data_IF_007675415037
#
_entry.id   IF_007675415037
#
_cell.length_a   1.000
_cell.length_b   1.000
_cell.length_c   1.000
_cell.angle_alpha   90.00
_cell.angle_beta   90.00
_cell.angle_gamma   90.00
#
_symmetry.space_group_name_H-M   'P 1'
#
loop_
_entity.id
_entity.type
_entity.pdbx_description
1 polymer ?
#
# COMPACT_ATOMS: atom_id res chain seq x y z
N UNK A 1 15.21 11.00 20.10
CA UNK A 1 13.88 11.51 19.79
C UNK A 1 13.74 10.31 18.46
N UNK A 2 12.29 9.83 18.60
CA UNK A 2 11.77 8.93 17.61
C UNK A 2 11.66 9.69 16.68
N UNK A 3 12.01 9.15 15.49
CA UNK A 3 11.73 9.94 13.87
C UNK A 3 9.71 10.16 13.58
N UNK A 4 9.43 10.89 13.60
CA UNK A 4 8.33 11.47 12.94
C UNK A 4 7.28 11.00 11.77
N UNK A 5 6.56 10.44 10.97
CA UNK A 5 6.17 9.94 10.01
C UNK A 5 6.42 11.38 8.77
N UNK A 6 6.11 12.32 9.46
CA UNK A 6 6.39 13.29 8.55
C UNK A 6 8.01 13.83 8.15
N UNK A 7 8.80 13.31 9.41
CA UNK A 7 10.40 13.47 8.74
C UNK A 7 11.21 12.42 7.71
N UNK A 8 10.30 11.17 8.07
CA UNK A 8 11.13 9.87 6.96
C UNK A 8 9.92 10.17 5.86
N UNK A 9 8.92 10.60 5.34
CA UNK A 9 8.17 10.79 4.43
C UNK A 9 7.78 9.46 4.05
N UNK A 10 7.17 9.06 2.85
CA UNK A 10 6.44 7.85 2.39
C UNK A 10 7.53 6.76 1.92
N UNK A 11 8.38 7.23 1.26
CA UNK A 11 9.03 6.01 0.73
C UNK A 11 9.93 5.24 2.09
N UNK A 12 10.31 6.20 2.76
CA UNK A 12 10.91 6.00 4.05
C UNK A 12 10.20 5.03 4.78
N UNK A 13 8.84 5.44 4.83
CA UNK A 13 7.64 4.50 6.22
C UNK A 13 7.73 3.02 5.21
N UNK A 14 7.46 3.19 3.53
CA UNK A 14 7.58 1.57 3.15
C UNK A 14 8.84 1.06 3.51
N UNK A 15 9.87 1.64 3.09
CA UNK A 15 11.43 0.90 3.31
C UNK A 15 11.39 0.28 4.69
N UNK A 16 10.53 1.03 5.79
CA UNK A 16 11.01 0.52 7.09
C UNK A 16 9.81 -0.62 7.15
N UNK A 17 8.34 -0.48 6.60
CA UNK A 17 7.74 -1.71 6.77
C UNK A 17 8.31 -2.71 6.24
N UNK A 18 8.32 -2.87 4.72
CA UNK A 18 9.00 -3.79 3.91
C UNK A 18 10.03 -4.60 4.75
N UNK A 19 11.17 -4.06 5.85
CA UNK A 19 12.34 -4.23 6.11
C UNK A 19 11.66 -4.82 7.12
N UNK A 20 10.67 -4.72 7.55
CA UNK A 20 9.71 -5.51 9.09
C UNK A 20 9.05 -6.24 8.96
N UNK A 21 8.30 -6.39 7.80
CA UNK A 21 7.82 -7.75 7.38
C UNK A 21 8.23 -8.24 6.43
N UNK A 22 8.84 -9.69 6.38
CA UNK A 22 9.23 -10.19 5.77
C UNK A 22 8.08 -11.05 4.86
N UNK A 23 8.25 -11.09 3.50
CA UNK A 23 7.66 -11.36 2.38
C UNK A 23 6.96 -13.24 2.30
N UNK A 24 5.59 -13.32 2.63
CA UNK A 24 5.68 -14.97 2.70
C UNK A 24 6.16 -16.02 1.44
N UNK A 25 5.94 -16.98 1.11
CA UNK A 25 6.41 -17.76 0.19
C UNK A 25 5.18 -17.55 -1.15
N UNK A 26 4.53 -17.21 -0.80
CA UNK A 26 3.05 -17.38 -1.49
C UNK A 26 2.88 -16.45 -2.57
N UNK A 27 3.48 -14.80 -2.01
CA UNK A 27 3.66 -13.74 -3.03
C UNK A 27 4.87 -13.79 -3.52
N UNK A 28 4.30 -13.73 -5.03
CA UNK A 28 5.32 -13.77 -6.21
C UNK A 28 5.50 -12.65 -6.50
N UNK A 29 5.04 -11.76 -6.01
CA UNK A 29 5.49 -10.50 -6.82
C UNK A 29 4.97 -9.36 -5.38
N UNK A 30 5.91 -8.34 -4.89
CA UNK A 30 5.64 -7.94 -3.47
C UNK A 30 5.71 -6.46 -3.64
N UNK A 31 5.95 -5.67 -2.86
CA UNK A 31 6.05 -4.12 -2.68
C UNK A 31 6.95 -3.64 -3.63
N UNK A 32 6.54 -2.81 -4.58
CA UNK A 32 7.62 -1.73 -5.16
C UNK A 32 7.19 -2.03 -6.75
N UNK A 33 6.03 -2.70 -7.13
CA UNK A 33 4.82 -2.87 -8.40
C UNK A 33 3.24 -2.13 -7.86
N UNK A 34 2.64 -2.20 -8.72
CA UNK A 34 1.31 -1.08 -8.45
C UNK A 34 0.55 -2.37 -7.51
N UNK A 35 0.65 -3.73 -7.88
CA UNK A 35 -0.12 -4.51 -7.01
C UNK A 35 0.36 -5.55 -6.77
N UNK A 36 0.22 -6.24 -5.33
CA UNK A 36 1.08 -7.49 -5.12
C UNK A 36 0.66 -8.75 -6.00
N UNK A 37 0.91 -10.00 -6.48
CA UNK A 37 0.98 -10.93 -7.06
C UNK A 37 0.76 -12.19 -6.31
N UNK A 38 -0.24 -13.24 -5.85
CA UNK A 38 0.02 -13.85 -4.43
C UNK A 38 -0.34 -15.54 -5.26
N UNK A 39 0.19 -16.38 -5.30
CA UNK A 39 -0.12 -17.53 -5.30
C UNK A 39 -1.52 -17.69 -5.02
N UNK A 40 -2.58 -18.55 -5.53
CA UNK A 40 -3.74 -19.30 -4.98
C UNK A 40 -4.01 -20.99 -5.25
N UNK A 41 -4.44 -21.96 -4.79
CA UNK A 41 -4.36 -23.29 -5.35
C UNK A 41 -5.24 -23.20 -6.61
N UNK A 42 -5.98 -22.56 -7.33
CA UNK A 42 -5.88 -22.52 -8.29
C UNK A 42 -5.70 -21.76 -9.63
N UNK A 43 -4.76 -20.56 -9.04
CA UNK A 43 -4.21 -19.56 -10.24
C UNK A 43 -3.21 -18.64 -9.13
N UNK A 44 -3.88 -16.96 -9.15
CA UNK A 44 -3.00 -16.47 -9.27
C UNK A 44 -4.10 -14.86 -8.58
N UNK A 45 -3.83 -14.44 -7.44
CA UNK A 45 -4.45 -13.59 -7.37
C UNK A 45 -3.51 -11.74 -7.03
N UNK A 46 -4.02 -11.29 -8.02
CA UNK A 46 -3.98 -9.84 -8.62
C UNK A 46 -4.43 -8.70 -6.66
N UNK A 47 -3.93 -8.08 -6.29
CA UNK A 47 -4.25 -7.49 -5.34
C UNK A 47 -3.74 -6.25 -4.86
N UNK A 48 -4.47 -4.97 -4.97
CA UNK A 48 -3.93 -3.67 -4.21
C UNK A 48 -5.05 -3.01 -3.84
N UNK A 49 -4.58 -1.84 -3.07
CA UNK A 49 -5.22 -1.02 -2.22
C UNK A 49 -5.08 0.65 -2.58
N UNK A 50 -6.02 1.41 -2.09
CA UNK A 50 -5.82 3.07 -2.27
C UNK A 50 -7.37 3.38 -1.46
N UNK A 51 -6.62 4.19 -1.09
CA UNK A 51 -7.67 5.24 0.11
C UNK A 51 -7.85 6.08 -0.98
N UNK A 52 -9.07 7.34 -0.29
CA UNK A 52 -9.35 8.61 -0.70
C UNK A 52 -9.79 8.56 0.63
N UNK A 53 -9.31 10.24 0.72
CA UNK A 53 -9.59 11.00 1.80
C UNK A 53 -9.71 12.76 1.47
N UNK A 54 -11.44 13.02 2.24
CA UNK A 54 -12.14 14.10 2.24
C UNK A 54 -10.74 15.36 2.09
N UNK A 55 -11.19 16.05 1.35
CA UNK A 55 -10.25 17.30 1.25
C UNK A 55 -8.38 17.13 0.60
N UNK A 56 -8.37 15.79 -0.05
CA UNK A 56 -7.28 15.77 -0.89
C UNK A 56 -7.48 15.30 -1.71
N UNK A 57 -8.59 13.95 -2.27
CA UNK A 57 -8.76 12.93 -2.97
C UNK A 57 -10.38 13.57 -3.61
N UNK A 58 -11.10 13.87 -2.65
CA UNK A 58 -12.32 14.52 -2.89
C UNK A 58 -13.12 15.15 -2.46
N UNK A 59 -14.23 16.01 -2.52
CA UNK A 59 -14.91 16.68 -1.45
C UNK A 59 -16.49 16.04 -1.45
N UNK A 60 -17.13 15.94 -1.01
CA UNK A 60 -18.50 16.37 -1.21
C UNK A 60 -19.57 16.51 -1.86
N UNK A 61 -19.01 18.01 -2.20
CA UNK A 61 -19.55 18.71 -2.58
C UNK A 61 -19.67 18.80 -4.44
N UNK A 62 -18.62 18.03 -4.48
CA UNK A 62 -18.11 17.71 -5.77
C UNK A 62 -19.67 17.23 -6.63
N UNK A 63 -20.18 16.15 -5.65
CA UNK A 63 -21.49 15.07 -6.68
C UNK A 63 -22.66 15.79 -5.57
N UNK A 64 -23.61 15.84 -6.09
CA UNK A 64 -25.08 15.88 -5.48
C UNK A 64 -25.66 14.81 -6.21
N UNK A 65 -25.27 13.85 -6.66
CA UNK A 65 -26.26 12.42 -7.15
C UNK A 65 -26.97 11.41 -6.25
#
# INVERSE_FOLDING_TARGET
>A
MDETVAQLGEFGLIDQLTARYPQGEEVLLGPGDDAAVIRAADGRVVATTDLLVEGRHFRRDWSSA
#
